data_IF_452598069765
#
_entry.id   IF_452598069765
#
_cell.length_a   1.000
_cell.length_b   1.000
_cell.length_c   1.000
_cell.angle_alpha   90.00
_cell.angle_beta   90.00
_cell.angle_gamma   90.00
#
_symmetry.space_group_name_H-M   'P 1'
#
loop_
_entity.id
_entity.type
_entity.pdbx_description
1 polymer ?
#
# COMPACT_ATOMS: atom_id res chain seq x y z
N UNK A 1 58.12 -15.01 20.70
CA UNK A 1 57.49 -16.10 19.31
C UNK A 1 57.67 -17.36 19.96
N UNK A 2 56.94 -17.86 20.52
CA UNK A 2 57.23 -19.37 20.98
C UNK A 2 57.62 -20.18 19.88
N UNK A 3 58.38 -21.33 20.29
CA UNK A 3 58.55 -22.21 19.24
C UNK A 3 58.18 -23.01 18.37
N UNK A 4 57.05 -23.03 19.02
CA UNK A 4 55.73 -23.76 18.11
C UNK A 4 55.07 -22.97 16.94
N UNK A 5 55.19 -21.30 17.53
CA UNK A 5 55.04 -20.43 16.10
C UNK A 5 56.38 -20.18 15.22
N UNK A 6 57.26 -20.81 15.19
CA UNK A 6 58.33 -20.83 14.27
C UNK A 6 58.64 -21.96 13.45
N UNK A 7 57.45 -23.29 14.17
CA UNK A 7 58.14 -24.35 13.47
C UNK A 7 56.55 -24.77 12.15
N UNK A 8 55.23 -23.79 12.69
CA UNK A 8 54.28 -23.38 12.51
C UNK A 8 54.65 -22.75 10.64
N UNK A 9 55.19 -21.64 10.85
CA UNK A 9 55.94 -20.72 9.88
C UNK A 9 56.03 -21.49 8.84
N UNK A 10 57.22 -22.61 9.44
CA UNK A 10 58.52 -23.02 8.23
C UNK A 10 57.94 -24.27 7.62
N UNK A 11 56.67 -24.82 8.09
CA UNK A 11 55.60 -25.78 7.45
C UNK A 11 55.07 -24.95 6.40
N UNK A 12 54.11 -23.82 7.03
CA UNK A 12 53.49 -22.78 5.81
C UNK A 12 54.51 -23.01 4.42
N UNK A 13 55.49 -22.51 5.09
CA UNK A 13 56.40 -22.07 3.85
C UNK A 13 56.87 -23.11 2.94
N UNK A 14 56.94 -24.28 3.30
CA UNK A 14 57.43 -25.61 2.83
C UNK A 14 56.30 -25.82 1.54
N UNK A 15 54.76 -25.46 1.97
CA UNK A 15 54.51 -26.03 1.01
C UNK A 15 53.24 -24.84 0.02
N UNK A 16 53.67 -24.01 -0.32
CA UNK A 16 53.10 -23.10 -0.85
C UNK A 16 51.92 -22.84 -1.71
N UNK A 17 51.66 -23.73 -2.24
CA UNK A 17 51.21 -23.82 -3.97
C UNK A 17 49.46 -24.51 -3.22
N UNK A 18 49.90 -25.39 -1.92
CA UNK A 18 48.54 -25.99 -1.14
C UNK A 18 48.24 -25.18 -0.34
N UNK A 19 48.76 -24.19 0.18
CA UNK A 19 48.85 -23.42 1.37
C UNK A 19 48.04 -21.99 0.38
N UNK A 20 48.16 -21.64 -0.89
CA UNK A 20 47.40 -20.68 -1.52
C UNK A 20 46.18 -21.25 -1.86
N UNK A 21 45.47 -21.95 -2.37
CA UNK A 21 44.94 -23.41 -2.39
C UNK A 21 44.27 -22.74 -1.34
N UNK A 22 44.21 -23.02 -0.03
CA UNK A 22 44.15 -22.54 1.32
C UNK A 22 43.20 -21.37 1.67
N UNK A 23 44.15 -20.71 1.47
CA UNK A 23 43.78 -19.53 1.17
C UNK A 23 43.00 -18.55 1.06
N UNK A 24 42.73 -18.95 -0.82
CA UNK A 24 41.79 -18.77 -2.15
C UNK A 24 40.56 -19.17 -1.59
N UNK A 25 40.59 -20.71 -1.14
CA UNK A 25 38.92 -21.11 -0.69
C UNK A 25 38.54 -20.00 0.39
N UNK A 26 38.97 -20.10 1.78
CA UNK A 26 38.96 -19.29 2.87
C UNK A 26 38.64 -17.90 2.43
N UNK A 27 39.14 -17.06 1.68
CA UNK A 27 38.97 -15.91 1.16
C UNK A 27 37.59 -15.50 0.33
N UNK A 28 37.39 -16.55 -0.50
CA UNK A 28 36.24 -17.24 -1.21
C UNK A 28 34.88 -16.94 0.00
N UNK A 29 34.83 -18.23 1.01
CA UNK A 29 34.01 -18.58 2.18
C UNK A 29 33.96 -17.58 2.55
N UNK A 30 34.70 -16.79 3.12
CA UNK A 30 34.14 -15.03 3.78
C UNK A 30 33.44 -14.05 2.78
N UNK A 31 34.12 -14.04 1.22
CA UNK A 31 33.33 -13.04 0.46
C UNK A 31 31.67 -13.99 0.31
N UNK A 32 31.80 -14.91 0.05
CA UNK A 32 30.23 -15.49 -0.21
C UNK A 32 29.42 -15.11 0.89
N UNK A 33 29.89 -15.60 2.56
CA UNK A 33 29.36 -14.92 3.66
C UNK A 33 29.07 -13.69 3.56
N UNK A 34 29.56 -12.38 3.67
CA UNK A 34 29.80 -11.26 3.51
C UNK A 34 28.23 -10.70 2.38
N UNK A 35 28.55 -11.26 0.90
CA UNK A 35 27.26 -11.31 0.02
C UNK A 35 26.21 -12.04 0.54
N UNK A 36 25.86 -13.35 1.19
CA UNK A 36 24.80 -13.49 1.40
C UNK A 36 24.03 -12.33 2.75
N UNK A 37 24.60 -12.29 3.90
CA UNK A 37 24.12 -11.74 5.22
C UNK A 37 23.71 -9.78 4.07
N UNK A 38 24.68 -9.40 2.99
CA UNK A 38 24.44 -8.30 2.82
C UNK A 38 23.20 -8.24 1.74
N UNK A 39 22.27 -9.62 1.05
CA UNK A 39 21.12 -9.64 0.47
C UNK A 39 20.08 -9.59 0.99
N UNK A 40 20.67 -10.55 2.32
CA UNK A 40 19.28 -10.61 3.35
C UNK A 40 18.45 -9.40 3.23
N UNK A 41 19.20 -7.94 4.16
CA UNK A 41 18.39 -6.77 4.42
C UNK A 41 17.63 -6.63 3.03
N UNK A 42 18.37 -6.81 1.77
CA UNK A 42 17.88 -6.16 0.55
C UNK A 42 16.00 -7.12 0.06
N UNK A 43 16.49 -8.20 0.29
CA UNK A 43 15.24 -9.37 0.28
C UNK A 43 14.15 -9.16 1.04
N UNK A 44 14.19 -8.93 2.33
CA UNK A 44 13.51 -8.20 2.99
C UNK A 44 12.68 -6.55 3.17
N UNK A 45 13.47 -6.01 2.62
CA UNK A 45 12.56 -4.93 1.68
C UNK A 45 12.27 -4.75 0.85
N UNK A 46 12.49 -5.78 0.11
CA UNK A 46 11.43 -6.26 -1.26
C UNK A 46 10.06 -6.81 -1.20
N UNK A 47 10.74 -8.10 -0.22
CA UNK A 47 9.36 -8.98 0.08
C UNK A 47 8.36 -7.99 0.87
N UNK A 48 8.78 -6.95 1.67
CA UNK A 48 7.96 -5.94 2.28
C UNK A 48 7.16 -4.94 1.90
N UNK A 49 7.46 -4.53 0.64
CA UNK A 49 7.19 -3.30 -0.88
C UNK A 49 6.05 -4.40 -1.20
N UNK A 50 6.42 -5.71 -1.90
CA UNK A 50 5.65 -6.64 -2.33
C UNK A 50 4.05 -6.78 -1.48
N UNK A 51 4.45 -6.80 -0.60
CA UNK A 51 3.29 -7.03 0.45
C UNK A 51 2.24 -5.48 0.80
N UNK A 52 2.85 -4.34 0.59
CA UNK A 52 2.01 -3.38 0.80
C UNK A 52 1.87 -2.77 -0.64
N UNK A 53 2.35 -3.48 -1.90
CA UNK A 53 1.64 -3.08 -2.97
C UNK A 53 0.37 -4.13 -3.13
N UNK A 54 0.10 -5.19 -2.57
CA UNK A 54 -1.15 -6.25 -2.13
C UNK A 54 -1.72 -5.93 -1.32
N UNK A 55 -1.56 -5.16 -0.05
CA UNK A 55 -2.78 -5.02 0.99
C UNK A 55 -2.58 -3.46 1.71
N UNK A 56 -1.93 -2.90 1.10
CA UNK A 56 -1.40 -1.01 1.59
C UNK A 56 -0.60 -1.39 2.52
N UNK A 57 0.12 0.16 2.62
CA UNK A 57 1.27 0.16 4.02
C UNK A 57 0.35 0.57 5.03
N UNK A 58 -0.78 1.15 5.30
CA UNK A 58 -1.24 1.08 6.56
C UNK A 58 -1.55 -0.29 7.68
N UNK A 59 -0.80 0.04 8.71
CA UNK A 59 -1.25 -0.63 9.76
C UNK A 59 -2.15 -1.10 10.82
N UNK A 60 -3.29 -0.05 10.79
CA UNK A 60 -4.47 -0.19 11.65
C UNK A 60 -5.51 0.52 10.45
N UNK A 61 -6.99 0.54 10.53
CA UNK A 61 -8.02 1.25 9.79
C UNK A 61 -9.18 1.29 10.79
N UNK A 62 -9.95 2.73 10.96
CA UNK A 62 -11.00 2.83 11.87
C UNK A 62 -12.28 3.24 10.61
N UNK A 63 -13.02 2.17 10.57
CA UNK A 63 -14.35 2.48 9.56
C UNK A 63 -15.40 3.02 10.13
N UNK A 64 -16.14 3.48 9.91
CA UNK A 64 -17.12 4.32 10.29
C UNK A 64 -16.56 5.36 11.37
N UNK A 65 -15.22 6.10 10.85
CA UNK A 65 -14.73 7.30 12.58
C UNK A 65 -15.39 8.70 12.33
N UNK A 66 -15.52 9.03 13.46
CA UNK A 66 -15.96 10.61 13.65
C UNK A 66 -14.72 11.46 13.42
N UNK A 67 -15.18 13.14 13.02
CA UNK A 67 -14.35 13.66 13.53
C UNK A 67 -13.45 14.13 14.75
N UNK A 68 -13.83 13.04 16.18
CA UNK A 68 -13.23 13.59 17.21
C UNK A 68 -11.99 12.10 17.11
N UNK A 69 -12.44 11.23 16.53
CA UNK A 69 -11.24 9.81 16.21
C UNK A 69 -10.31 10.23 15.16
N UNK A 70 -10.59 11.21 14.28
CA UNK A 70 -9.50 11.62 13.24
C UNK A 70 -8.67 12.57 14.20
N UNK A 71 -9.09 13.32 15.12
CA UNK A 71 -8.35 14.55 15.91
C UNK A 71 -7.54 13.63 17.20
N UNK A 72 -7.96 12.86 17.67
CA UNK A 72 -7.26 12.03 18.20
C UNK A 72 -6.23 11.17 17.45
N UNK A 73 -5.89 10.72 16.47
CA UNK A 73 -5.36 9.62 15.35
C UNK A 73 -4.27 11.07 15.02
N UNK A 74 -4.66 12.15 14.39
CA UNK A 74 -3.91 13.52 14.17
C UNK A 74 -2.76 13.79 15.48
N UNK A 75 -3.20 13.66 16.55
CA UNK A 75 -2.55 14.02 17.63
C UNK A 75 -2.04 12.81 18.62
N UNK A 76 -2.02 11.39 18.19
CA UNK A 76 -1.60 10.60 18.37
C UNK A 76 0.19 10.38 18.16
N UNK A 77 1.10 10.88 19.26
CA UNK A 77 2.49 10.55 18.66
C UNK A 77 3.05 9.18 18.06
N UNK A 78 1.96 8.11 18.49
CA UNK A 78 2.48 6.75 17.61
C UNK A 78 1.95 6.60 16.39
N UNK A 79 1.27 7.22 15.54
CA UNK A 79 0.76 7.77 14.38
C UNK A 79 1.61 8.16 13.65
N UNK A 80 2.47 7.78 12.12
CA UNK A 80 3.26 8.72 11.29
C UNK A 80 2.06 9.40 10.20
N UNK A 81 1.22 8.54 9.56
CA UNK A 81 0.75 8.73 8.74
C UNK A 81 -0.63 8.59 8.73
N UNK A 82 -1.69 9.47 8.13
CA UNK A 82 -3.05 9.13 8.66
C UNK A 82 -3.81 9.77 7.00
N UNK A 83 -4.13 8.52 6.67
CA UNK A 83 -5.51 8.91 4.99
C UNK A 83 -6.92 8.51 5.49
N UNK A 84 -7.31 9.49 4.88
CA UNK A 84 -9.09 9.81 5.16
C UNK A 84 -9.48 9.25 3.72
N UNK A 85 -10.36 7.98 4.02
CA UNK A 85 -11.12 7.77 2.80
C UNK A 85 -12.71 8.23 3.11
N UNK A 86 -13.62 8.85 2.47
CA UNK A 86 -15.00 9.41 2.63
C UNK A 86 -15.88 8.40 1.56
N UNK A 87 -16.51 7.36 2.45
CA UNK A 87 -17.79 6.59 1.46
C UNK A 87 -18.97 7.49 1.33
N UNK A 88 -19.90 7.62 0.00
CA UNK A 88 -20.76 7.72 -0.27
C UNK A 88 -21.96 6.13 -0.14
N UNK A 89 -22.58 6.37 1.22
CA UNK A 89 -23.36 5.14 1.86
C UNK A 89 -24.39 4.76 1.46
N UNK A 90 -25.40 6.72 1.06
CA UNK A 90 -27.12 6.52 0.85
C UNK A 90 -27.00 6.02 -0.43
N UNK A 91 -25.89 5.43 -1.72
CA UNK A 91 -25.75 5.10 -3.43
C UNK A 91 -24.85 4.82 -3.42
N UNK A 92 -24.82 3.52 -4.09
CA UNK A 92 -24.09 2.94 -4.77
C UNK A 92 -23.80 2.80 -6.68
N UNK A 93 -22.81 2.28 -7.41
CA UNK A 93 -22.86 2.06 -8.59
C UNK A 93 -23.16 1.21 -8.80
N UNK A 94 -24.65 0.69 -9.85
CA UNK A 94 -24.94 -0.31 -9.98
C UNK A 94 -25.30 -0.53 -11.68
N UNK A 95 -24.72 -1.45 -12.07
CA UNK A 95 -24.70 -1.93 -13.50
C UNK A 95 -24.89 -3.49 -13.36
N UNK A 96 -25.99 -3.83 -13.97
CA UNK A 96 -26.30 -5.74 -13.77
C UNK A 96 -25.91 -6.22 -12.49
N UNK A 97 -25.26 -6.90 -12.39
CA UNK A 97 -24.71 -7.84 -10.85
C UNK A 97 -23.63 -7.16 -10.67
N UNK A 98 -23.36 -6.01 -11.10
CA UNK A 98 -22.57 -5.30 -9.70
C UNK A 98 -22.83 -4.41 -9.05
N UNK A 99 -22.46 -4.10 -8.14
CA UNK A 99 -21.83 -3.26 -7.03
C UNK A 99 -21.34 -2.26 -6.58
N UNK A 100 -20.86 -1.17 -7.00
CA UNK A 100 -19.32 -0.61 -6.23
C UNK A 100 -19.86 0.73 -5.11
N UNK A 101 -19.12 1.00 -4.67
CA UNK A 101 -19.54 2.14 -3.88
C UNK A 101 -18.56 3.34 -4.30
N UNK A 102 -18.88 4.68 -4.04
CA UNK A 102 -18.21 5.76 -4.51
C UNK A 102 -17.49 6.28 -3.41
N UNK A 103 -16.16 6.93 -3.48
CA UNK A 103 -15.68 7.69 -2.29
C UNK A 103 -14.84 9.14 -2.77
N UNK A 104 -14.42 9.60 -1.89
CA UNK A 104 -13.30 10.70 -1.91
C UNK A 104 -12.34 9.73 -1.09
N UNK A 105 -11.05 10.38 -1.48
CA UNK A 105 -9.95 9.60 -1.10
C UNK A 105 -8.91 11.03 -0.97
N UNK A 106 -8.00 10.86 0.45
CA UNK A 106 -6.67 11.88 0.37
C UNK A 106 -5.60 11.85 0.11
N UNK A 107 -4.62 12.65 -0.69
CA UNK A 107 -3.48 12.18 -0.93
C UNK A 107 -2.70 11.18 0.02
N UNK A 108 -2.41 11.52 1.52
CA UNK A 108 -2.10 10.15 2.20
C UNK A 108 -2.67 8.57 1.79
N UNK A 109 -3.81 8.66 1.83
CA UNK A 109 -5.10 7.59 1.59
C UNK A 109 -4.37 6.67 0.44
N UNK A 110 -4.26 7.53 -0.89
CA UNK A 110 -3.15 7.30 -1.82
C UNK A 110 -1.82 6.18 -1.58
N UNK A 111 -1.49 6.93 -0.67
CA UNK A 111 -0.06 6.35 -0.57
C UNK A 111 -0.33 5.13 0.17
N UNK A 112 -1.01 5.14 1.15
CA UNK A 112 -0.96 4.17 2.22
C UNK A 112 -1.62 3.28 1.70
N UNK A 113 -3.00 3.76 0.67
CA UNK A 113 -3.08 1.93 0.41
C UNK A 113 -2.65 1.64 -1.02
N UNK A 114 -1.50 2.23 -1.56
CA UNK A 114 -0.31 1.66 -2.69
C UNK A 114 -1.32 2.05 -4.02
N UNK A 115 -2.79 3.34 -4.02
CA UNK A 115 -3.34 3.27 -4.89
C UNK A 115 -2.53 3.54 -6.02
N UNK A 116 -2.71 2.46 -7.13
CA UNK A 116 -1.86 2.79 -8.48
C UNK A 116 -3.13 4.09 -9.15
N UNK A 117 -2.53 4.63 -10.33
CA UNK A 117 -3.08 5.22 -11.54
C UNK A 117 -2.53 4.48 -12.74
N UNK A 118 -3.49 3.48 -13.41
CA UNK A 118 -2.95 3.39 -14.63
C UNK A 118 -2.64 4.30 -15.56
N UNK A 119 -3.61 5.49 -15.27
CA UNK A 119 -4.01 6.28 -16.30
C UNK A 119 -4.41 7.58 -15.58
N UNK A 120 -4.26 8.71 -16.10
CA UNK A 120 -4.77 10.05 -15.43
C UNK A 120 -4.48 10.67 -14.61
N UNK A 121 -5.33 11.20 -13.67
CA UNK A 121 -5.19 11.53 -12.03
C UNK A 121 -6.37 11.31 -11.33
N UNK A 122 -6.21 11.70 -10.13
CA UNK A 122 -7.09 12.28 -9.12
C UNK A 122 -8.42 13.04 -9.54
N UNK A 123 -9.60 12.71 -8.96
CA UNK A 123 -10.28 14.06 -9.89
C UNK A 123 -10.44 15.56 -8.95
N UNK A 124 -10.38 16.34 -9.31
CA UNK A 124 -10.16 17.84 -8.64
C UNK A 124 -11.67 18.81 -8.60
N UNK A 125 -11.83 18.68 -9.86
CA UNK A 125 -13.21 19.32 -10.23
C UNK A 125 -14.40 18.24 -9.87
N UNK A 126 -15.56 18.93 -9.72
CA UNK A 126 -16.98 18.17 -9.56
C UNK A 126 -17.32 18.48 -11.06
N UNK A 127 -17.86 17.11 -11.36
CA UNK A 127 -18.10 15.64 -12.66
C UNK A 127 -17.06 15.24 -12.66
N UNK A 128 -15.79 15.06 -12.09
CA UNK A 128 -14.32 14.31 -12.67
C UNK A 128 -14.57 13.02 -11.33
N UNK A 129 -14.21 11.99 -12.72
CA UNK A 129 -14.57 10.73 -12.04
C UNK A 129 -13.48 10.09 -12.15
N UNK A 130 -12.73 9.11 -10.83
CA UNK A 130 -12.03 7.89 -11.69
C UNK A 130 -12.32 6.38 -11.04
N UNK A 131 -12.44 5.72 -11.97
CA UNK A 131 -12.51 4.09 -11.98
C UNK A 131 -11.93 3.25 -11.76
N UNK A 132 -11.91 2.35 -10.79
CA UNK A 132 -11.20 0.99 -10.97
C UNK A 132 -11.04 0.34 -12.42
N UNK A 133 -9.68 -0.21 -12.64
CA UNK A 133 -10.45 -1.04 -14.05
C UNK A 133 -11.27 -1.95 -14.35
N UNK A 134 -11.40 -2.70 -13.30
CA UNK A 134 -12.45 -4.11 -13.81
C UNK A 134 -13.83 -3.27 -13.32
N UNK A 135 -14.36 -2.13 -13.06
CA UNK A 135 -15.25 -1.47 -12.89
C UNK A 135 -15.95 -0.57 -14.02
N UNK A 136 -14.52 0.59 -14.74
CA UNK A 136 -14.48 0.57 -16.52
C UNK A 136 -14.86 -0.52 -17.22
N UNK A 137 -14.40 -1.38 -17.32
CA UNK A 137 -14.19 -2.48 -18.19
C UNK A 137 -15.70 -2.81 -18.44
N UNK A 138 -16.43 -2.85 -17.33
CA UNK A 138 -17.79 -3.27 -17.00
C UNK A 138 -18.86 -2.61 -17.53
N UNK A 139 -18.57 -1.15 -17.05
CA UNK A 139 -19.63 -0.05 -17.09
C UNK A 139 -19.25 0.50 -18.34
N UNK A 140 -18.38 1.08 -19.04
CA UNK A 140 -17.86 1.89 -20.14
C UNK A 140 -16.70 1.56 -20.60
N UNK A 141 -16.66 0.23 -21.46
CA UNK A 141 -15.78 -0.57 -21.86
C UNK A 141 -14.60 0.35 -22.62
N UNK A 142 -15.32 0.95 -23.77
CA UNK A 142 -14.49 2.06 -24.89
C UNK A 142 -14.31 2.88 -24.59
N UNK A 143 -14.78 3.70 -23.15
CA UNK A 143 -14.63 4.87 -22.66
C UNK A 143 -12.94 4.98 -22.55
N UNK A 144 -12.62 6.59 -23.23
CA UNK A 144 -11.19 7.07 -23.08
C UNK A 144 -10.97 7.97 -21.94
N UNK A 145 -9.93 8.39 -21.80
CA UNK A 145 -9.53 9.86 -20.78
C UNK A 145 -10.01 10.72 -21.52
N UNK A 146 -10.65 11.79 -20.75
CA UNK A 146 -11.42 12.79 -20.81
C UNK A 146 -12.91 12.71 -21.53
N UNK A 147 -13.23 11.37 -21.37
CA UNK A 147 -14.71 11.39 -22.28
C UNK A 147 -15.68 11.61 -21.39
N UNK A 148 -16.60 12.01 -21.16
CA UNK A 148 -17.76 12.09 -20.52
C UNK A 148 -18.85 10.45 -20.67
N UNK A 149 -18.99 10.11 -19.51
CA UNK A 149 -19.58 8.82 -19.48
C UNK A 149 -20.88 8.84 -18.54
N UNK A 150 -21.93 7.80 -18.56
CA UNK A 150 -22.77 7.98 -17.80
C UNK A 150 -22.87 6.57 -16.95
N UNK A 151 -22.94 6.75 -15.42
CA UNK A 151 -22.84 6.09 -14.17
C UNK A 151 -24.35 5.95 -13.79
N UNK A 152 -24.92 5.05 -13.55
CA UNK A 152 -26.17 4.24 -13.10
C UNK A 152 -25.88 4.45 -11.11
N UNK A 153 -26.64 5.30 -10.78
CA UNK A 153 -26.14 5.39 -10.04
C UNK A 153 -27.57 4.81 -8.75
N UNK A 154 -27.51 3.75 -8.44
CA UNK A 154 -28.97 3.45 -7.58
C UNK A 154 -28.41 3.75 -5.85
N UNK A 155 -29.52 5.23 -5.53
CA UNK A 155 -29.92 5.26 -4.23
C UNK A 155 -30.18 4.50 -3.42
N UNK A 156 -30.60 4.73 -1.97
CA UNK A 156 -30.93 3.63 -1.19
C UNK A 156 -32.59 3.81 -0.99
N UNK A 157 -32.91 4.51 -1.84
CA UNK A 157 -34.76 4.76 -1.74
C UNK A 157 -35.16 3.90 -2.82
N UNK A 158 -34.06 3.08 -3.55
CA UNK A 158 -34.53 2.17 -4.59
C UNK A 158 -34.66 3.25 -5.97
N UNK A 159 -34.60 4.26 -6.47
CA UNK A 159 -34.56 5.60 -6.95
C UNK A 159 -33.12 5.33 -8.09
N UNK A 160 -33.04 4.81 -9.57
CA UNK A 160 -32.24 4.75 -9.98
C UNK A 160 -31.90 6.47 -11.08
N UNK A 161 -30.31 6.37 -11.07
CA UNK A 161 -30.22 7.92 -12.06
C UNK A 161 -28.71 7.70 -13.08
N UNK A 162 -29.06 8.02 -13.74
CA UNK A 162 -28.06 8.51 -14.95
C UNK A 162 -27.18 9.78 -15.06
N UNK A 163 -26.03 9.78 -13.75
CA UNK A 163 -25.36 10.75 -13.45
C UNK A 163 -23.69 10.68 -14.75
N UNK A 164 -24.21 11.77 -15.53
CA UNK A 164 -23.02 11.95 -16.39
C UNK A 164 -21.32 12.74 -15.27
N UNK A 165 -20.57 12.17 -15.72
CA UNK A 165 -18.90 12.17 -15.48
C UNK A 165 -17.87 12.47 -16.92
N UNK A 166 -16.75 13.18 -16.37
CA UNK A 166 -15.92 13.02 -16.87
C UNK A 166 -14.80 12.12 -16.83
N UNK A 167 -14.35 11.44 -17.47
CA UNK A 167 -13.03 10.08 -16.96
C UNK A 167 -11.75 11.05 -17.01
N UNK A 168 -11.67 11.23 -15.27
CA UNK A 168 -10.07 11.78 -15.18
C UNK A 168 -8.62 11.04 -15.05
N UNK A 169 -9.37 9.76 -14.19
CA UNK A 169 -8.47 8.69 -14.34
C UNK A 169 -8.90 7.11 -13.94
N UNK A 170 -7.97 6.13 -14.69
CA UNK A 170 -8.11 4.85 -14.12
C UNK A 170 -7.05 4.28 -13.35
N UNK A 171 -7.99 3.62 -12.01
CA UNK A 171 -6.94 3.21 -10.78
C UNK A 171 -6.93 1.22 -11.03
N UNK A 172 -5.88 1.07 -10.79
CA UNK A 172 -5.53 -0.15 -10.86
C UNK A 172 -6.63 -1.21 -9.75
N UNK A 173 -6.86 -2.50 -9.54
CA UNK A 173 -7.10 -2.80 -8.63
C UNK A 173 -6.39 -2.76 -7.31
N UNK A 174 -7.11 -2.14 -6.29
CA UNK A 174 -6.25 -2.42 -5.02
C UNK A 174 -6.33 -3.09 -4.10
N UNK A 175 -8.63 -2.71 -3.98
CA UNK A 175 -8.84 -3.32 -3.00
C UNK A 175 -8.98 -5.13 -2.63
N UNK A 176 -8.55 -5.56 -3.87
CA UNK A 176 -8.84 -7.11 -4.10
C UNK A 176 -8.41 -8.05 -3.18
N UNK A 177 -7.34 -7.32 -2.39
CA UNK A 177 -6.38 -8.82 -1.40
C UNK A 177 -6.81 -8.32 0.41
N UNK A 178 -7.42 -7.04 0.83
CA UNK A 178 -7.46 -6.27 1.64
C UNK A 178 -8.59 -7.09 2.48
N UNK A 179 -8.15 -7.26 3.37
CA UNK A 179 -9.04 -7.71 4.97
C UNK A 179 -10.09 -6.45 5.44
N UNK A 180 -11.29 -6.48 4.53
CA UNK A 180 -12.47 -5.43 4.75
C UNK A 180 -13.50 -6.09 5.51
N UNK A 181 -13.65 -6.84 6.43
CA UNK A 181 -14.81 -8.05 6.64
C UNK A 181 -15.97 -7.55 5.71
N UNK A 182 -17.25 -7.35 6.46
CA UNK A 182 -18.35 -6.66 5.40
C UNK A 182 -18.20 -5.13 5.07
N UNK A 183 -17.35 -4.60 5.13
CA UNK A 183 -17.30 -2.84 4.65
C UNK A 183 -16.87 -3.41 3.19
N UNK A 184 -17.78 -2.16 2.45
CA UNK A 184 -17.96 -2.26 0.94
C UNK A 184 -17.12 -1.17 0.53
N UNK A 185 -15.62 -1.85 -0.11
CA UNK A 185 -14.55 -0.92 -0.72
C UNK A 185 -14.97 -0.06 -1.75
N UNK A 186 -14.96 1.26 -2.02
CA UNK A 186 -15.35 1.99 -2.97
C UNK A 186 -14.37 1.23 -4.59
N UNK A 187 -15.11 1.43 -5.59
CA UNK A 187 -14.74 1.37 -6.67
C UNK A 187 -14.28 2.46 -7.73
N UNK A 188 -14.88 3.57 -7.49
CA UNK A 188 -14.91 4.53 -8.07
C UNK A 188 -14.68 5.65 -6.97
N UNK A 189 -14.55 7.11 -7.63
CA UNK A 189 -13.71 7.92 -6.67
C UNK A 189 -13.67 9.49 -7.46
N UNK A 190 -14.60 10.14 -6.68
CA UNK A 190 -14.78 11.48 -7.07
C UNK A 190 -13.85 12.68 -6.41
N UNK A 191 -14.14 14.01 -6.61
CA UNK A 191 -13.93 15.20 -5.90
C UNK A 191 -14.50 15.65 -4.70
N UNK A 192 -13.66 16.09 -3.82
CA UNK A 192 -14.64 16.75 -2.69
C UNK A 192 -15.28 17.64 -2.81
N UNK A 193 -15.32 17.99 -4.25
CA UNK A 193 -16.29 19.22 -4.53
C UNK A 193 -17.48 18.92 -5.25
N UNK A 194 -17.31 17.38 -5.42
CA UNK A 194 -18.50 16.78 -6.15
C UNK A 194 -20.14 16.87 -5.45
N UNK A 195 -20.68 17.31 -6.22
CA UNK A 195 -22.69 17.39 -5.55
C UNK A 195 -23.30 16.66 -6.57
N UNK A 196 -23.79 15.88 -5.71
CA UNK A 196 -25.14 14.83 -6.03
C UNK A 196 -26.99 15.61 -5.96
N UNK A 197 -27.22 15.11 -6.79
CA UNK A 197 -28.56 15.46 -7.26
C UNK A 197 -29.90 15.38 -5.99
N UNK A 198 -29.43 14.20 -4.80
CA UNK A 198 -29.91 14.06 -3.18
C UNK A 198 -28.72 14.17 -2.88
N UNK A 199 -29.63 14.67 -1.50
CA UNK A 199 -28.36 14.97 -0.18
C UNK A 199 -27.37 13.27 0.06
N UNK A 200 -26.38 13.46 0.33
CA UNK A 200 -25.57 12.25 0.17
C UNK A 200 -24.83 12.18 1.61
N UNK A 201 -24.91 10.90 2.31
CA UNK A 201 -24.23 10.72 3.47
C UNK A 201 -23.12 10.43 3.24
N UNK A 202 -22.45 10.93 3.86
CA UNK A 202 -20.92 10.00 3.99
C UNK A 202 -20.40 9.59 5.17
N UNK A 203 -19.89 8.83 4.89
CA UNK A 203 -18.83 8.18 6.25
C UNK A 203 -17.53 7.78 6.33
N UNK A 204 -16.63 8.48 7.22
CA UNK A 204 -15.25 8.30 7.09
C UNK A 204 -14.65 7.14 7.75
N UNK A 205 -13.77 6.60 6.93
CA UNK A 205 -12.46 5.90 7.04
C UNK A 205 -11.33 6.34 7.11
N UNK A 206 -10.34 6.14 8.51
CA UNK A 206 -9.43 6.30 8.49
C UNK A 206 -8.22 5.31 8.59
N UNK A 207 -7.28 5.51 7.72
CA UNK A 207 -6.11 4.50 7.68
C UNK A 207 -4.88 5.41 8.15
N UNK A 208 -4.50 4.61 9.39
CA UNK A 208 -2.68 4.99 9.83
C UNK A 208 -1.76 3.67 9.56
N UNK A 209 -0.48 4.81 9.38
CA UNK A 209 0.89 3.98 9.53
C UNK A 209 1.30 4.40 11.13
N UNK A 210 1.52 3.16 12.11
CA UNK A 210 1.90 3.86 13.18
C UNK A 210 3.74 3.56 13.30
N UNK A 211 3.99 4.52 14.06
CA UNK A 211 5.89 4.59 13.95
C UNK A 211 6.37 3.32 14.72
N UNK A 212 7.58 2.62 13.94
CA UNK A 212 7.58 1.28 14.65
C UNK A 212 8.49 1.55 15.51
N UNK A 213 8.02 1.12 17.01
CA UNK A 213 9.08 1.86 18.01
C UNK A 213 10.11 0.93 17.50
N UNK A 214 11.38 1.53 17.81
CA UNK A 214 13.19 1.33 17.29
C UNK A 214 12.74 0.59 18.79
N UNK A 215 13.12 -1.03 18.73
CA UNK A 215 13.59 -1.36 19.71
C UNK A 215 15.53 -1.27 20.19
N UNK A 216 15.43 -0.16 20.61
CA UNK A 216 16.25 0.30 21.54
C UNK A 216 16.18 0.38 22.78
N UNK A 217 15.97 -1.59 22.81
CA UNK A 217 16.39 -1.49 24.42
C UNK A 217 17.21 -3.60 23.65
N UNK A 218 18.85 -2.53 23.96
CA UNK A 218 19.96 -3.82 24.60
C UNK A 218 18.94 -4.92 25.32
N UNK A 219 18.78 -5.86 25.37
CA UNK A 219 18.54 -6.67 26.17
C UNK A 219 19.62 -7.93 25.70
N UNK A 220 20.99 -7.18 26.30
CA UNK A 220 22.10 -8.22 26.68
C UNK A 220 21.35 -9.50 27.48
N UNK A 221 21.54 -10.01 27.44
CA UNK A 221 22.69 -11.52 28.53
C UNK A 221 22.59 -12.86 27.26
N UNK A 222 23.86 -12.46 26.72
CA UNK A 222 24.46 -14.14 26.77
C UNK A 222 24.74 -14.27 28.55
N UNK A 223 24.20 -15.54 28.74
CA UNK A 223 24.39 -16.41 29.46
C UNK A 223 24.86 -18.04 28.91
N UNK A 224 25.63 -18.16 29.23
CA UNK A 224 26.26 -19.75 29.24
C UNK A 224 25.82 -20.70 29.54
#
# INVERSE_FOLDING_TARGET
MSMNSKIARSFIQGNQKQNRLLYIGLCVLFVFGIVIFSFQGSLMKYQQEESFKEYGAWSGAVYGGTKEIETFLKNEKSVESLGTMRVFENFSISSGDISAYVATVDQEMVKLGRMEMLKGALPKKNHEIVLDQQLLKRIAPDAKMGDQITIPILWSDGTMENCQFVLSGIMNTWSKNWSRGSYPLPAAFVSDQQVFSKNSSQVNHYFFLRMKRSTTQFRTWIAF
#
